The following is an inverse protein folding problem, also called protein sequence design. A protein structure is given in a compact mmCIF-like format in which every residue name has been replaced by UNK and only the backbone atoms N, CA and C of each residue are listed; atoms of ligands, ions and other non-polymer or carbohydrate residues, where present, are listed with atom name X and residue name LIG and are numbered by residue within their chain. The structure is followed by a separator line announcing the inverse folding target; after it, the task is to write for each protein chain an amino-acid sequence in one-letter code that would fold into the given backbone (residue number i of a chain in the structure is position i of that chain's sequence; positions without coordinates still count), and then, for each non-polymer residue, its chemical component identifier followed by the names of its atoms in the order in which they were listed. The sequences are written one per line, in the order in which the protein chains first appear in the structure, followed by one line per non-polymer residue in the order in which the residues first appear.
data_IF_431120286444
#
_entry.id   IF_431120286444
#
_cell.length_a   1.000
_cell.length_b   1.000
_cell.length_c   1.000
_cell.angle_alpha   90.00
_cell.angle_beta   90.00
_cell.angle_gamma   90.00
#
_symmetry.space_group_name_H-M   'P 1'
#
loop_
_entity.id
_entity.type
_entity.pdbx_description
1 polymer ?
#
# COMPACT_ATOMS: atom_id res chain seq x y z
N UNK A 1 87.95 -20.52 -36.59
CA UNK A 1 88.41 -19.28 -35.41
C UNK A 1 87.22 -18.29 -36.39
N UNK A 2 86.11 -18.41 -36.00
CA UNK A 2 84.86 -17.76 -36.47
C UNK A 2 84.14 -17.31 -35.12
N UNK A 3 83.49 -15.96 -35.41
CA UNK A 3 82.57 -15.15 -34.65
C UNK A 3 82.87 -14.61 -33.42
N UNK A 4 83.02 -13.74 -32.62
CA UNK A 4 82.54 -12.69 -31.83
C UNK A 4 81.95 -11.78 -32.76
N UNK A 5 81.06 -10.93 -31.89
CA UNK A 5 79.89 -9.88 -31.67
C UNK A 5 78.57 -10.07 -32.89
N UNK A 6 77.29 -10.05 -32.24
CA UNK A 6 76.74 -8.46 -32.41
C UNK A 6 75.68 -8.99 -30.91
N UNK A 7 75.14 -7.47 -30.46
CA UNK A 7 74.70 -7.17 -29.24
C UNK A 7 73.46 -7.44 -28.83
N UNK A 8 73.34 -7.70 -27.74
CA UNK A 8 71.67 -7.85 -27.47
C UNK A 8 71.09 -6.39 -26.59
N UNK A 9 71.04 -5.46 -26.91
CA UNK A 9 70.30 -4.30 -26.52
C UNK A 9 68.96 -4.55 -26.66
N UNK A 10 68.17 -5.12 -25.59
CA UNK A 10 66.58 -4.93 -25.31
C UNK A 10 66.27 -4.82 -24.15
N UNK A 11 67.04 -4.01 -23.58
CA UNK A 11 66.26 -3.09 -22.11
C UNK A 11 66.02 -1.74 -22.00
N UNK A 12 65.72 -0.81 -22.93
CA UNK A 12 65.11 0.13 -22.50
C UNK A 12 63.44 0.20 -22.79
N UNK A 13 62.99 -0.91 -23.71
CA UNK A 13 61.42 -0.81 -24.24
C UNK A 13 60.45 -1.24 -22.64
N UNK A 14 60.67 -2.33 -22.54
CA UNK A 14 59.99 -2.60 -20.90
C UNK A 14 59.57 -1.49 -20.12
N UNK A 15 60.79 -1.19 -19.67
CA UNK A 15 60.22 0.21 -18.58
C UNK A 15 59.46 1.38 -18.66
N UNK A 16 60.01 1.39 -20.52
CA UNK A 16 58.97 2.83 -21.01
C UNK A 16 57.80 2.64 -21.02
N UNK A 17 57.52 1.54 -21.75
CA UNK A 17 56.11 0.77 -21.66
C UNK A 17 55.50 0.59 -19.92
N UNK A 18 56.01 0.35 -19.08
CA UNK A 18 55.62 0.19 -17.70
C UNK A 18 55.09 1.30 -17.01
N UNK A 19 56.01 2.50 -17.66
CA UNK A 19 55.84 3.69 -17.11
C UNK A 19 54.51 4.24 -17.96
N UNK A 20 54.61 4.57 -19.06
CA UNK A 20 53.33 4.62 -19.72
C UNK A 20 51.97 4.11 -19.51
N UNK A 21 52.18 2.95 -18.85
CA UNK A 21 50.62 2.52 -18.61
C UNK A 21 50.52 2.74 -17.38
N UNK A 22 51.36 3.39 -16.38
CA UNK A 22 51.21 3.45 -15.20
C UNK A 22 50.41 5.13 -15.25
N UNK A 23 51.59 5.82 -16.00
CA UNK A 23 50.74 7.56 -16.23
C UNK A 23 49.31 7.28 -16.45
N UNK A 24 49.08 6.54 -18.10
CA UNK A 24 48.35 6.35 -18.18
C UNK A 24 46.50 5.85 -17.53
N UNK A 25 47.53 4.91 -16.32
CA UNK A 25 46.62 4.36 -15.46
C UNK A 25 45.80 5.69 -14.32
N UNK A 26 46.90 6.26 -13.92
CA UNK A 26 47.36 7.14 -13.52
C UNK A 26 45.87 8.79 -13.66
N UNK A 27 46.28 8.62 -15.08
CA UNK A 27 45.30 9.90 -15.88
C UNK A 27 43.77 9.45 -15.77
N UNK A 28 43.43 8.15 -15.80
CA UNK A 28 42.80 7.51 -16.71
C UNK A 28 42.00 7.56 -15.00
N UNK A 29 42.34 7.09 -13.59
CA UNK A 29 42.11 7.39 -12.24
C UNK A 29 42.12 8.80 -11.88
N UNK A 30 42.48 10.03 -12.20
CA UNK A 30 42.07 11.00 -12.06
C UNK A 30 40.94 11.24 -12.65
N UNK A 31 40.91 11.31 -13.83
CA UNK A 31 39.71 11.48 -14.74
C UNK A 31 38.65 10.72 -14.25
N UNK A 32 38.30 9.61 -14.16
CA UNK A 32 37.38 8.45 -13.25
C UNK A 32 37.06 9.25 -11.86
N UNK A 33 38.07 9.93 -11.35
CA UNK A 33 37.59 10.09 -9.28
C UNK A 33 37.33 11.44 -9.66
N UNK A 34 37.51 12.19 -10.71
CA UNK A 34 36.12 13.47 -10.52
C UNK A 34 34.65 13.43 -10.75
N UNK A 35 34.52 12.05 -11.20
CA UNK A 35 32.81 12.00 -11.09
C UNK A 35 32.34 11.69 -9.95
N UNK A 36 31.19 12.41 -9.42
CA UNK A 36 30.60 12.45 -8.09
C UNK A 36 31.22 12.99 -7.14
N UNK A 37 31.34 14.31 -6.94
CA UNK A 37 30.78 15.04 -5.77
C UNK A 37 29.93 15.87 -6.18
N UNK A 38 28.52 15.79 -6.68
CA UNK A 38 27.74 16.69 -6.70
C UNK A 38 27.20 17.05 -5.46
N UNK A 39 27.47 18.07 -5.42
CA UNK A 39 26.70 18.91 -3.99
C UNK A 39 25.06 18.95 -4.55
N UNK A 40 24.35 18.01 -3.91
CA UNK A 40 23.46 18.37 -4.56
C UNK A 40 22.47 19.75 -4.26
N UNK A 41 21.65 19.88 -4.98
CA UNK A 41 21.27 21.38 -5.35
C UNK A 41 20.25 21.85 -3.86
N UNK A 42 20.16 23.03 -3.08
CA UNK A 42 19.73 23.09 -1.88
C UNK A 42 18.24 22.96 -2.07
N UNK A 43 17.80 23.05 -3.47
CA UNK A 43 16.48 22.58 -3.34
C UNK A 43 15.94 21.05 -3.83
N UNK A 44 16.96 20.49 -4.45
CA UNK A 44 16.61 19.05 -4.51
C UNK A 44 17.01 18.38 -3.14
N UNK A 45 17.51 18.89 -2.13
CA UNK A 45 17.76 18.43 -0.48
C UNK A 45 16.73 18.87 0.08
N UNK A 46 16.10 19.98 -0.19
CA UNK A 46 14.97 20.82 0.58
C UNK A 46 14.17 19.45 -0.36
N UNK A 47 13.68 18.99 -1.04
CA UNK A 47 13.03 18.48 -2.17
C UNK A 47 12.46 17.66 -1.57
N UNK A 48 13.95 16.14 -1.34
CA UNK A 48 14.11 14.99 -0.67
C UNK A 48 13.91 15.14 0.98
N UNK A 49 14.37 16.11 1.87
CA UNK A 49 13.69 16.36 2.79
C UNK A 49 12.30 16.40 2.95
N UNK A 50 11.61 16.63 1.90
CA UNK A 50 9.98 17.01 1.97
C UNK A 50 9.53 15.70 1.86
N UNK A 51 9.91 14.25 1.38
CA UNK A 51 9.37 13.31 1.59
C UNK A 51 9.87 12.36 2.67
N UNK A 52 10.26 13.09 3.68
CA UNK A 52 10.51 13.04 5.25
C UNK A 52 9.20 12.35 5.66
N UNK A 53 9.20 11.56 5.70
CA UNK A 53 7.63 10.68 6.70
C UNK A 53 7.94 10.65 7.88
N UNK A 54 8.87 10.96 8.42
CA UNK A 54 9.22 10.61 10.12
C UNK A 54 7.94 10.74 10.96
N UNK A 55 7.55 12.46 10.82
CA UNK A 55 6.55 12.82 11.44
C UNK A 55 5.12 12.54 11.53
N UNK A 56 4.79 12.09 10.18
CA UNK A 56 3.51 11.33 9.74
C UNK A 56 3.39 9.72 10.14
N UNK A 57 4.82 9.47 10.16
CA UNK A 57 5.05 7.83 10.82
C UNK A 57 4.57 7.82 12.46
N UNK A 58 5.23 9.02 12.98
CA UNK A 58 5.33 9.43 14.49
C UNK A 58 3.56 9.38 14.51
N UNK A 59 3.15 9.76 13.58
CA UNK A 59 1.89 10.68 14.56
C UNK A 59 0.62 9.47 14.19
N UNK A 60 0.93 9.09 12.85
CA UNK A 60 0.23 7.82 13.09
C UNK A 60 0.12 6.75 13.83
N UNK A 61 1.29 6.11 14.67
CA UNK A 61 2.10 5.47 15.62
C UNK A 61 1.43 6.03 16.53
N UNK A 62 1.27 7.11 16.68
CA UNK A 62 0.36 7.85 18.28
C UNK A 62 -1.23 7.78 18.49
N UNK A 63 -1.67 7.89 17.18
CA UNK A 63 -2.94 7.70 16.47
C UNK A 63 -3.53 6.39 16.29
N UNK A 64 -2.78 5.50 16.18
CA UNK A 64 -2.65 3.87 16.06
C UNK A 64 -2.90 3.69 17.59
N UNK A 65 -2.27 4.00 18.50
CA UNK A 65 -2.60 3.38 19.83
C UNK A 65 -4.50 3.82 20.47
N UNK A 66 -4.85 5.38 19.73
CA UNK A 66 -6.06 4.95 20.31
C UNK A 66 -7.30 5.00 19.80
N UNK A 67 -6.70 4.65 17.94
CA UNK A 67 -7.96 4.77 17.49
C UNK A 67 -7.81 3.06 16.73
N UNK A 68 -7.75 2.05 16.71
CA UNK A 68 -7.79 0.73 15.91
C UNK A 68 -8.44 0.62 14.34
N UNK A 69 -7.65 0.55 13.18
CA UNK A 69 -8.59 -0.18 11.84
C UNK A 69 -7.88 -0.69 11.11
N UNK A 70 -9.03 -1.68 10.92
CA UNK A 70 -8.61 -2.94 10.06
C UNK A 70 -9.53 -2.64 8.63
N UNK A 71 -8.26 -2.43 7.31
CA UNK A 71 -8.50 -2.51 6.14
C UNK A 71 -9.38 -3.17 5.44
N UNK A 72 -10.30 -3.40 4.78
CA UNK A 72 -10.89 -4.34 4.24
C UNK A 72 -10.54 -3.70 2.44
N UNK A 73 -9.62 -4.42 1.47
CA UNK A 73 -9.61 -3.86 0.61
C UNK A 73 -9.97 -4.90 -0.69
N UNK A 74 -10.89 -4.62 -1.47
CA UNK A 74 -11.13 -5.44 -2.31
C UNK A 74 -10.82 -5.32 -3.92
N UNK A 75 -10.53 -6.17 -4.32
CA UNK A 75 -9.22 -6.62 -5.51
C UNK A 75 -10.68 -7.53 -6.64
N UNK A 76 -8.60 -7.82 -7.70
CA UNK A 76 -9.71 -9.24 -8.42
C UNK A 76 -7.72 -8.95 -8.99
N UNK A 77 -8.12 -10.33 -9.87
CA UNK A 77 -6.70 -10.71 -10.21
C UNK A 77 -5.77 -10.09 -10.88
N UNK A 78 -6.66 -9.27 -11.70
CA UNK A 78 -6.37 -8.37 -12.83
C UNK A 78 -6.07 -7.30 -12.45
N UNK A 79 -6.49 -6.45 -11.03
CA UNK A 79 -5.70 -5.44 -10.67
C UNK A 79 -4.58 -5.69 -9.14
N UNK A 80 -4.04 -6.94 -9.37
CA UNK A 80 -2.52 -7.31 -9.03
C UNK A 80 -2.13 -6.11 -8.52
N UNK A 81 -1.38 -5.53 -9.54
CA UNK A 81 -0.57 -4.07 -9.56
C UNK A 81 -0.95 -2.92 -8.60
N UNK A 82 -2.30 -3.06 -9.13
CA UNK A 82 -2.71 -1.66 -7.71
C UNK A 82 -2.88 -2.07 -6.02
N UNK A 83 -3.06 -3.20 -5.83
CA UNK A 83 -2.95 -3.86 -4.71
C UNK A 83 -1.38 -3.84 -4.13
N UNK A 84 -0.82 -4.41 -4.96
CA UNK A 84 1.08 -3.93 -4.61
C UNK A 84 1.09 -2.62 -4.38
N UNK A 85 0.55 -1.28 -5.31
CA UNK A 85 1.07 -0.16 -4.94
C UNK A 85 0.28 0.25 -3.92
N UNK A 86 -1.02 0.07 -3.09
CA UNK A 86 -1.40 0.06 -2.12
C UNK A 86 -0.66 -0.59 -0.82
N UNK A 87 -0.27 -1.77 -0.78
CA UNK A 87 0.55 -2.26 0.32
C UNK A 87 1.80 -1.33 0.23
N UNK A 88 2.55 -0.67 -0.72
CA UNK A 88 3.69 -0.31 -0.63
C UNK A 88 3.30 1.34 -0.03
N UNK A 89 2.47 1.90 -0.24
CA UNK A 89 2.05 3.63 -0.16
C UNK A 89 1.27 3.27 1.69
N UNK A 90 0.07 3.20 1.40
CA UNK A 90 -0.84 3.95 2.71
C UNK A 90 -1.43 2.55 3.46
N UNK A 91 -1.31 1.66 3.12
CA UNK A 91 -1.80 0.21 3.30
C UNK A 91 -0.64 -0.16 4.61
N UNK A 92 0.31 0.33 4.71
CA UNK A 92 1.52 -0.07 5.73
C UNK A 92 0.80 0.63 7.08
N UNK A 93 -0.31 2.13 6.32
CA UNK A 93 -0.52 2.88 8.27
C UNK A 93 -1.59 2.04 8.55
N UNK A 94 -2.42 0.77 7.91
CA UNK A 94 -3.40 0.61 8.99
C UNK A 94 -2.55 -0.71 9.81
N UNK A 95 -3.90 -0.95 10.75
CA UNK A 95 -3.50 -1.48 12.16
C UNK A 95 -3.43 -2.86 11.86
N UNK A 96 -4.20 -3.60 10.70
CA UNK A 96 -4.39 -4.43 9.91
C UNK A 96 -5.03 -4.53 8.51
N UNK A 97 -4.87 -5.49 7.71
CA UNK A 97 -5.35 -5.39 6.50
C UNK A 97 -5.77 -6.98 5.67
N UNK A 98 -6.47 -6.38 4.95
CA UNK A 98 -7.06 -8.06 3.76
C UNK A 98 -7.53 -7.89 2.80
N UNK A 99 -6.97 -8.11 1.46
CA UNK A 99 -7.64 -8.39 0.33
C UNK A 99 -8.33 -8.81 -0.17
N UNK A 100 -9.41 -8.69 -0.06
CA UNK A 100 -10.83 -9.69 -0.43
C UNK A 100 -10.51 -10.02 -2.47
N UNK A 101 -10.61 -10.71 -2.63
CA UNK A 101 -9.93 -11.37 -4.28
C UNK A 101 -11.57 -12.21 -4.69
N UNK A 102 -11.76 -12.95 -5.66
CA UNK A 102 -12.44 -13.67 -6.39
C UNK A 102 -11.36 -15.53 -5.83
N UNK A 103 -10.15 -15.22 -6.14
CA UNK A 103 -8.96 -16.41 -5.60
C UNK A 103 -8.38 -15.59 -4.98
N UNK A 104 -7.43 -17.00 -4.38
CA UNK A 104 -6.15 -16.40 -3.26
C UNK A 104 -4.80 -16.86 -4.37
N UNK A 105 -4.45 -15.72 -3.82
CA UNK A 105 -2.87 -15.35 -4.19
C UNK A 105 -1.88 -15.14 -3.49
N UNK A 106 -0.76 -15.80 -3.72
CA UNK A 106 0.72 -16.08 -2.66
C UNK A 106 1.63 -14.43 -2.61
N UNK A 107 1.43 -13.76 -3.71
CA UNK A 107 2.21 -12.27 -4.54
C UNK A 107 1.47 -11.33 -3.39
N UNK A 108 0.18 -11.49 -3.45
CA UNK A 108 -0.62 -10.63 -2.39
C UNK A 108 -1.30 -11.42 -1.51
N UNK A 109 -1.13 -11.50 -0.33
CA UNK A 109 -1.80 -12.55 0.20
C UNK A 109 -3.92 -12.04 0.01
N UNK A 110 -4.27 -13.16 -0.41
CA UNK A 110 -5.45 -12.21 -0.43
C UNK A 110 -6.64 -13.46 0.00
N UNK A 111 -7.84 -13.36 0.26
CA UNK A 111 -8.90 -13.98 1.09
C UNK A 111 -9.99 -14.20 -0.20
N UNK A 112 -9.55 -15.31 -0.68
CA UNK A 112 -10.89 -16.06 -1.54
C UNK A 112 -11.95 -15.78 -1.17
N UNK A 113 -12.46 -14.26 -1.26
CA UNK A 113 -14.17 -13.89 -0.58
C UNK A 113 -15.56 -14.30 -1.76
N UNK A 114 -15.02 -14.17 -2.65
CA UNK A 114 -15.70 -14.91 -3.60
C UNK A 114 -15.59 -16.11 -4.69
N UNK A 115 -16.36 -16.15 -5.61
CA UNK A 115 -15.93 -17.11 -6.99
C UNK A 115 -15.92 -16.51 -8.23
N UNK A 116 -16.52 -15.19 -8.06
CA UNK A 116 -16.92 -14.37 -9.47
C UNK A 116 -16.26 -12.57 -8.68
N UNK A 117 -15.25 -12.77 -9.89
CA UNK A 117 -14.34 -11.21 -9.56
C UNK A 117 -15.20 -10.04 -10.42
N UNK A 118 -15.86 -10.07 -11.08
CA UNK A 118 -16.67 -8.78 -11.44
C UNK A 118 -17.30 -7.58 -10.12
N UNK A 119 -17.34 -6.58 -10.91
CA UNK A 119 -18.01 -5.08 -9.81
C UNK A 119 -19.57 -5.54 -9.51
N UNK A 120 -20.60 -6.40 -10.30
CA UNK A 120 -21.49 -6.79 -9.37
C UNK A 120 -21.35 -7.57 -8.51
N UNK A 121 -20.40 -8.12 -8.12
CA UNK A 121 -20.45 -9.06 -7.18
C UNK A 121 -19.29 -8.66 -6.10
N UNK A 122 -19.45 -6.71 -5.79
CA UNK A 122 -18.50 -6.36 -4.50
C UNK A 122 -19.07 -6.25 -3.31
N UNK A 123 -20.62 -6.42 -3.25
CA UNK A 123 -21.45 -7.22 -2.06
C UNK A 123 -21.05 -8.32 -1.39
N UNK A 124 -21.18 -9.37 -2.24
CA UNK A 124 -20.64 -10.80 -2.13
C UNK A 124 -19.22 -10.69 -1.44
N UNK A 125 -18.22 -9.87 -2.30
CA UNK A 125 -16.79 -9.81 -1.48
C UNK A 125 -16.57 -9.21 -0.61
N UNK A 126 -17.32 -8.27 -0.22
CA UNK A 126 -17.41 -7.62 0.78
C UNK A 126 -17.88 -8.19 1.97
N UNK A 127 -19.53 -8.22 1.71
CA UNK A 127 -19.80 -9.32 3.17
C UNK A 127 -18.83 -10.28 3.50
N UNK A 128 -18.30 -11.33 2.37
CA UNK A 128 -17.94 -12.02 2.71
C UNK A 128 -16.35 -12.28 3.66
N UNK A 129 -15.22 -11.34 2.91
CA UNK A 129 -14.29 -10.54 3.97
C UNK A 129 -14.65 -10.12 4.71
N UNK A 130 -15.56 -9.12 5.56
CA UNK A 130 -16.00 -8.48 6.81
C UNK A 130 -16.45 -9.88 7.79
N UNK A 131 -16.85 -10.65 7.35
CA UNK A 131 -17.40 -12.19 8.00
C UNK A 131 -16.31 -12.71 8.20
N UNK A 132 -15.16 -12.52 7.40
CA UNK A 132 -13.87 -13.56 7.61
C UNK A 132 -13.10 -12.92 8.70
N UNK A 133 -12.84 -11.52 8.06
CA UNK A 133 -12.64 -10.66 9.31
C UNK A 133 -13.06 -10.76 11.22
N UNK A 134 -14.18 -10.77 10.85
CA UNK A 134 -14.91 -10.73 12.53
C UNK A 134 -14.55 -11.80 12.99
N UNK A 135 -14.89 -12.88 12.20
CA UNK A 135 -14.58 -14.27 13.38
C UNK A 135 -13.45 -14.67 13.31
N UNK A 136 -12.51 -13.80 12.64
CA UNK A 136 -10.71 -14.26 13.74
C UNK A 136 -10.45 -13.51 14.12
N UNK A 137 -11.06 -11.67 14.48
CA UNK A 137 -10.23 -10.86 14.95
C UNK A 137 -11.39 -10.52 16.21
N UNK A 138 -12.54 -10.72 15.75
CA UNK A 138 -14.02 -10.35 16.72
C UNK A 138 -13.83 -8.83 17.01
N UNK A 139 -14.13 -8.46 18.12
CA UNK A 139 -13.95 -6.89 18.44
C UNK A 139 -12.90 -6.22 18.85
N UNK A 140 -11.53 -6.85 18.59
CA UNK A 140 -9.86 -6.32 18.69
C UNK A 140 -9.46 -5.16 17.90
N UNK A 141 -10.49 -4.49 16.92
CA UNK A 141 -10.40 -3.43 15.95
C UNK A 141 -11.70 -2.37 16.42
N UNK A 142 -11.42 -0.82 16.08
CA UNK A 142 -11.89 -0.18 16.89
C UNK A 142 -13.02 0.28 15.30
N UNK A 143 -12.91 0.32 14.19
CA UNK A 143 -13.17 0.55 12.90
C UNK A 143 -12.66 -0.97 11.95
N UNK A 144 -13.93 -0.29 10.61
CA UNK A 144 -13.31 -1.24 10.00
C UNK A 144 -13.24 -0.28 8.61
N UNK A 145 -12.70 0.29 7.83
CA UNK A 145 -12.61 0.35 6.52
C UNK A 145 -12.75 -0.48 5.63
N UNK A 146 -14.08 -0.40 4.50
CA UNK A 146 -14.08 -1.26 3.32
C UNK A 146 -13.85 0.40 2.38
N UNK A 147 -12.49 -0.18 1.22
CA UNK A 147 -12.32 0.41 0.14
C UNK A 147 -12.19 -0.42 -1.13
N UNK A 148 -11.77 0.36 -2.55
CA UNK A 148 -11.47 -0.67 -3.67
C UNK A 148 -10.06 -0.36 -4.13
N UNK A 149 -9.31 -1.25 -4.78
CA UNK A 149 -7.90 -1.33 -5.02
C UNK A 149 -7.70 0.10 -5.86
N UNK A 150 -8.41 0.78 -6.26
CA UNK A 150 -7.72 2.32 -6.65
C UNK A 150 -8.14 3.49 -5.92
N UNK A 151 -8.27 3.13 -4.92
CA UNK A 151 -8.70 4.25 -3.58
C UNK A 151 -7.52 4.40 -2.89
N UNK A 152 -6.96 5.73 -2.52
CA UNK A 152 -6.32 5.85 -1.45
C UNK A 152 -6.79 6.94 -0.04
N UNK A 153 -6.09 5.88 1.11
CA UNK A 153 -6.91 6.22 1.91
C UNK A 153 -5.49 7.64 2.94
N UNK A 154 -5.72 8.68 3.55
CA UNK A 154 -4.86 9.62 4.68
C UNK A 154 -5.41 8.84 6.14
N UNK A 155 -4.75 7.88 6.29
CA UNK A 155 -4.81 7.32 7.66
C UNK A 155 -5.42 8.36 8.38
N UNK A 156 -4.17 8.99 8.58
CA UNK A 156 -4.03 9.97 9.58
C UNK A 156 -5.02 11.24 9.77
N UNK A 157 -5.77 11.40 8.70
CA UNK A 157 -7.20 12.49 8.65
C UNK A 157 -8.12 11.61 8.80
N UNK A 158 -8.03 10.18 8.70
CA UNK A 158 -9.13 9.10 8.86
C UNK A 158 -9.51 8.66 10.60
N UNK A 159 -8.21 8.72 11.45
CA UNK A 159 -7.66 8.57 13.01
C UNK A 159 -8.25 10.00 13.55
N UNK A 160 -7.95 11.20 12.97
CA UNK A 160 -7.78 12.32 13.17
C UNK A 160 -9.85 12.41 13.51
N UNK A 161 -10.29 12.55 12.51
CA UNK A 161 -12.15 12.10 12.22
C UNK A 161 -12.16 11.42 13.17
N UNK A 162 -11.77 10.16 13.89
CA UNK A 162 -12.78 9.35 13.85
C UNK A 162 -12.19 9.18 15.23
N UNK A 163 -10.77 9.76 16.41
CA UNK A 163 -10.94 9.94 17.49
C UNK A 163 -11.65 10.66 18.56
N UNK A 164 -13.01 11.50 17.85
CA UNK A 164 -13.97 11.89 19.19
C UNK A 164 -15.33 11.09 18.76
N UNK A 165 -15.55 9.94 18.31
CA UNK A 165 -16.14 9.04 17.83
C UNK A 165 -16.13 8.31 19.11
N UNK A 166 -17.12 7.05 18.95
CA UNK A 166 -17.13 6.42 19.72
C UNK A 166 -17.54 4.72 19.18
N UNK A 167 -16.50 3.82 18.97
CA UNK A 167 -16.42 2.80 18.28
C UNK A 167 -17.63 2.00 18.97
N UNK A 168 -18.20 1.78 19.97
CA UNK A 168 -19.34 0.93 20.78
C UNK A 168 -20.46 1.87 20.40
N UNK A 169 -20.77 2.63 19.41
CA UNK A 169 -22.03 3.21 19.12
C UNK A 169 -21.82 3.05 17.47
N UNK A 170 -23.22 2.67 17.38
CA UNK A 170 -23.54 2.85 15.62
C UNK A 170 -22.98 3.85 14.41
N UNK A 171 -21.63 3.60 14.24
CA UNK A 171 -20.90 4.29 13.17
C UNK A 171 -20.90 4.19 11.58
N UNK A 172 -21.49 4.82 10.64
CA UNK A 172 -21.11 4.55 8.86
C UNK A 172 -20.96 5.70 8.03
N UNK A 173 -19.24 5.79 8.28
CA UNK A 173 -19.53 7.23 7.38
C UNK A 173 -18.38 7.09 6.18
N UNK A 174 -18.89 7.57 5.14
CA UNK A 174 -18.45 7.94 3.99
C UNK A 174 -19.09 8.56 3.44
N UNK A 175 -18.42 8.72 1.70
CA UNK A 175 -19.41 9.69 1.01
C UNK A 175 -20.92 8.89 0.27
N UNK A 176 -22.32 9.66 1.52
CA UNK A 176 -23.17 9.81 1.71
C UNK A 176 -23.88 9.80 0.12
N UNK A 177 -24.39 8.92 -0.83
CA UNK A 177 -25.11 9.10 -1.89
C UNK A 177 -26.65 8.73 -1.64
N UNK A 178 -27.74 9.83 -2.71
CA UNK A 178 -28.62 9.80 -2.30
C UNK A 178 -29.24 9.06 -3.32
N UNK A 179 -29.89 7.70 -3.46
CA UNK A 179 -30.74 7.45 -4.81
C UNK A 179 -31.85 8.24 -5.45
N UNK A 180 -31.75 8.49 -6.46
CA UNK A 180 -33.04 9.35 -7.09
C UNK A 180 -33.51 10.40 -6.81
N UNK A 181 -32.36 11.70 -6.33
CA UNK A 181 -32.53 13.15 -6.31
C UNK A 181 -33.46 13.97 -5.67
N UNK A 182 -34.85 12.76 -4.73
CA UNK A 182 -34.92 13.63 -3.32
C UNK A 182 -34.68 12.87 -2.33
N UNK A 183 -34.79 13.74 -1.40
CA UNK A 183 -34.33 13.41 0.02
C UNK A 183 -35.28 11.98 0.30
N UNK A 184 -34.53 10.96 0.09
CA UNK A 184 -35.26 9.57 0.57
C UNK A 184 -34.01 9.04 1.23
N UNK A 185 -34.89 8.65 3.04
CA UNK A 185 -34.59 7.95 4.12
C UNK A 185 -33.67 6.80 3.34
N UNK A 186 -32.86 6.13 2.08
CA UNK A 186 -32.06 4.89 1.76
C UNK A 186 -30.85 5.72 1.39
N UNK A 187 -30.38 6.61 1.76
CA UNK A 187 -29.05 7.01 1.70
C UNK A 187 -27.67 6.03 2.47
N UNK A 188 -27.12 5.47 1.04
CA UNK A 188 -26.04 5.04 1.36
C UNK A 188 -24.68 5.56 1.34
N UNK A 189 -23.65 4.96 1.87
CA UNK A 189 -21.89 5.15 1.34
C UNK A 189 -21.44 5.02 0.29
N UNK A 190 -21.36 5.28 -0.84
CA UNK A 190 -20.67 4.82 -2.19
C UNK A 190 -19.14 4.30 -1.97
N UNK A 191 -19.30 2.79 -1.97
CA UNK A 191 -17.86 1.94 -2.40
C UNK A 191 -17.30 1.92 -2.93
N UNK A 192 -17.08 2.96 -3.78
CA UNK A 192 -15.69 3.14 -4.57
C UNK A 192 -15.09 5.06 -3.54
N UNK A 193 -15.90 5.10 -3.10
CA UNK A 193 -15.65 6.74 -2.07
C UNK A 193 -14.54 6.04 -0.62
N UNK A 194 -14.45 4.18 -0.63
CA UNK A 194 -14.51 3.90 0.95
C UNK A 194 -15.36 4.44 1.74
N UNK A 195 -15.45 3.56 2.68
CA UNK A 195 -16.40 3.86 3.97
C UNK A 195 -15.88 3.15 5.37
N UNK A 196 -16.11 3.63 6.14
CA UNK A 196 -16.02 2.76 7.14
C UNK A 196 -16.79 2.84 8.52
N UNK A 197 -16.96 1.79 9.45
CA UNK A 197 -18.06 1.16 9.69
C UNK A 197 -16.91 1.00 11.56
N UNK A 198 -18.21 1.41 12.45
CA UNK A 198 -17.95 1.51 13.83
C UNK A 198 -18.12 -0.35 13.78
N UNK A 199 -16.92 -1.25 15.29
CA UNK A 199 -17.05 -2.03 15.30
C UNK A 199 -18.29 -2.44 16.22
N UNK A 200 -19.00 -1.60 17.05
CA UNK A 200 -21.02 -2.00 17.11
C UNK A 200 -21.36 -2.16 15.70
N UNK A 201 -21.50 -1.25 15.08
CA UNK A 201 -22.16 -1.99 13.72
C UNK A 201 -21.77 -2.83 12.90
N UNK A 202 -20.56 -3.22 12.94
CA UNK A 202 -19.80 -4.42 12.54
C UNK A 202 -20.15 -5.57 12.59
N UNK A 203 -20.23 -5.85 14.47
CA UNK A 203 -20.77 -6.41 15.51
C UNK A 203 -22.49 -7.29 14.88
N UNK A 204 -22.99 -6.13 14.63
CA UNK A 204 -24.75 -6.26 14.46
C UNK A 204 -24.77 -6.76 13.14
N UNK A 205 -24.09 -5.84 12.06
CA UNK A 205 -24.09 -6.64 10.73
C UNK A 205 -23.68 -8.25 10.54
N UNK A 206 -22.72 -8.39 11.08
CA UNK A 206 -21.87 -9.89 10.40
C UNK A 206 -23.12 -10.75 11.38
N UNK A 207 -23.21 -10.97 12.87
CA UNK A 207 -23.80 -11.48 13.89
C UNK A 207 -25.59 -11.88 13.83
N UNK A 208 -26.13 -10.16 13.17
CA UNK A 208 -27.43 -10.37 13.00
C UNK A 208 -27.91 -9.86 11.48
N UNK A 209 -27.04 -9.64 10.81
CA UNK A 209 -27.46 -8.65 9.59
C UNK A 209 -27.38 -9.57 8.20
N UNK A 210 -25.97 -10.32 8.34
CA UNK A 210 -26.01 -11.01 6.83
C UNK A 210 -26.40 -11.93 6.84
N UNK A 211 -26.86 -12.53 7.63
CA UNK A 211 -27.63 -14.15 7.71
C UNK A 211 -28.88 -14.05 7.67
N UNK A 212 -29.48 -12.67 8.02
CA UNK A 212 -31.12 -12.48 8.05
C UNK A 212 -31.79 -11.88 6.90
N UNK A 213 -32.68 -12.77 6.33
CA UNK A 213 -33.09 -11.75 4.71
C UNK A 213 -34.73 -10.99 5.17
N UNK A 214 -34.77 -10.38 6.56
CA UNK A 214 -35.29 -9.61 7.17
C UNK A 214 -34.17 -8.05 7.11
N UNK A 215 -33.45 -8.22 7.54
CA UNK A 215 -32.49 -7.16 7.38
C UNK A 215 -31.44 -6.98 6.19
N UNK A 216 -30.86 -7.44 6.07
CA UNK A 216 -29.93 -8.08 4.67
C UNK A 216 -30.42 -9.16 3.37
N UNK A 217 -29.96 -8.68 2.30
CA UNK A 217 -30.59 -9.05 0.88
C UNK A 217 -29.19 -10.41 1.27
N UNK A 218 -29.90 -11.31 0.72
CA UNK A 218 -29.26 -12.53 0.59
C UNK A 218 -28.63 -13.15 -0.83
N UNK A 219 -28.62 -12.29 -1.34
CA UNK A 219 -27.95 -12.53 -3.11
C UNK A 219 -26.67 -11.60 -2.56
N UNK A 220 -25.19 -12.23 -3.41
CA UNK A 220 -23.90 -11.64 -3.75
C UNK A 220 -23.72 -10.92 -5.01
N UNK A 221 -24.78 -11.28 -5.95
CA UNK A 221 -24.81 -10.38 -6.73
C UNK A 221 -25.52 -8.61 -6.73
N UNK A 222 -24.70 -7.59 -6.06
CA UNK A 222 -24.96 -6.60 -6.09
C UNK A 222 -23.39 -6.27 -5.74
N UNK A 223 -24.16 -4.63 -5.96
CA UNK A 223 -23.27 -3.25 -5.41
C UNK A 223 -23.14 -3.48 -3.94
N UNK A 224 -21.96 -3.24 -3.50
CA UNK A 224 -21.69 -2.37 -1.65
C UNK A 224 -21.86 -0.93 -1.58
#
# INVERSE_FOLDING_TARGET
MICEMIGKNKFPYAILIRCTLLIFLVIVCVLHGEENNITKSEDEKRFDDSFDDSVFNEVNSEMAKRVKIFCLILTSKVNRERAILQKQTWVKRCDNHIFGSGEESEDIPTFKAYHNDGYSFSFGKMKNTLSHVWRKYGDKYDWYIKVDDDTYVIMENLRAFLLKEDPNKHGYHGFRMAVYGKSDPHTYNHGGAGYVMSRRSVKELVEKGFGDSKYCRQTDKAFD
#
